data_IF_331614640059
#
_entry.id   IF_331614640059
#
_cell.length_a   1.000
_cell.length_b   1.000
_cell.length_c   1.000
_cell.angle_alpha   90.00
_cell.angle_beta   90.00
_cell.angle_gamma   90.00
#
_symmetry.space_group_name_H-M   'P 1'
#
loop_
_entity.id
_entity.type
_entity.pdbx_description
1 polymer ?
#
# COMPACT_ATOMS: atom_id res chain seq x y z
N UNK A 1 25.11 -30.38 -12.36
CA UNK A 1 24.46 -28.81 -12.56
C UNK A 1 23.81 -28.65 -11.06
N UNK A 2 24.29 -27.63 -10.39
CA UNK A 2 23.67 -27.03 -9.11
C UNK A 2 22.36 -25.88 -9.78
N UNK A 3 21.27 -26.44 -9.05
CA UNK A 3 20.54 -25.16 -9.11
C UNK A 3 20.89 -24.85 -7.86
N UNK A 4 20.76 -23.33 -8.06
CA UNK A 4 21.04 -21.79 -7.74
C UNK A 4 19.38 -21.73 -6.53
N UNK A 5 19.47 -22.23 -5.76
CA UNK A 5 17.72 -21.80 -5.14
C UNK A 5 17.94 -20.17 -4.47
N UNK A 6 16.87 -19.69 -5.27
CA UNK A 6 16.72 -17.97 -5.17
C UNK A 6 16.11 -17.95 -3.66
N UNK A 7 16.91 -17.54 -2.81
CA UNK A 7 16.59 -17.21 -1.57
C UNK A 7 15.76 -16.32 -1.63
N UNK A 8 15.38 -15.02 -2.45
CA UNK A 8 14.65 -13.91 -1.99
C UNK A 8 13.36 -14.32 -1.19
N UNK A 9 13.15 -13.36 -0.58
CA UNK A 9 11.42 -13.46 0.04
C UNK A 9 10.41 -13.13 -1.25
N UNK A 10 9.44 -14.18 -0.86
CA UNK A 10 8.24 -13.29 -1.90
C UNK A 10 8.15 -11.84 -1.74
N UNK A 11 7.94 -11.54 -2.90
CA UNK A 11 7.15 -9.56 -3.18
C UNK A 11 6.55 -9.54 -2.17
N UNK A 12 5.54 -10.62 -1.51
CA UNK A 12 4.94 -9.48 -0.63
C UNK A 12 5.21 -9.62 0.69
N UNK A 13 6.40 -10.52 0.99
CA UNK A 13 6.61 -10.70 2.25
C UNK A 13 7.95 -9.63 2.26
N UNK A 14 8.90 -8.88 1.43
CA UNK A 14 9.96 -7.85 1.06
C UNK A 14 9.27 -7.22 1.04
N UNK A 15 7.97 -6.84 0.57
CA UNK A 15 6.86 -5.41 0.71
C UNK A 15 6.98 -5.29 1.75
N UNK A 16 5.89 -6.27 2.74
CA UNK A 16 5.49 -6.18 4.32
C UNK A 16 6.59 -5.94 5.06
N UNK A 17 7.90 -6.25 5.24
CA UNK A 17 9.10 -6.31 5.71
C UNK A 17 9.71 -4.24 5.26
N UNK A 18 9.02 -4.18 4.12
CA UNK A 18 10.04 -2.59 4.34
C UNK A 18 9.33 -1.63 4.70
N UNK A 19 7.57 -1.86 4.82
CA UNK A 19 6.70 -1.09 5.31
C UNK A 19 6.57 -1.16 7.06
N UNK A 20 7.22 -2.63 7.45
CA UNK A 20 7.45 -2.39 9.02
C UNK A 20 8.58 -1.95 9.35
N UNK A 21 9.53 -1.32 8.09
CA UNK A 21 10.68 -0.98 8.35
C UNK A 21 10.58 0.78 8.39
N UNK A 22 9.58 1.17 7.71
CA UNK A 22 9.64 2.35 7.21
C UNK A 22 8.50 2.81 8.46
N UNK A 23 7.71 2.47 8.81
CA UNK A 23 6.14 2.90 9.55
C UNK A 23 6.18 2.72 10.72
N UNK A 24 6.64 0.90 11.23
CA UNK A 24 6.37 0.38 12.59
C UNK A 24 5.07 0.27 13.01
N UNK A 25 4.04 0.91 12.90
CA UNK A 25 2.71 1.52 13.15
C UNK A 25 1.72 1.48 12.77
N UNK A 26 0.39 1.25 12.89
CA UNK A 26 -0.62 1.27 12.53
C UNK A 26 -0.83 3.00 11.58
N UNK A 27 -1.16 3.48 10.22
CA UNK A 27 -1.45 4.34 9.99
C UNK A 27 -2.34 5.18 10.77
N UNK A 28 -3.03 4.79 11.00
CA UNK A 28 -4.54 5.47 11.84
C UNK A 28 -4.51 5.60 13.08
N UNK A 29 -3.78 4.04 13.86
CA UNK A 29 -3.70 4.18 15.26
C UNK A 29 -2.80 4.29 16.37
N UNK A 30 -1.71 4.22 15.64
CA UNK A 30 -0.01 4.26 15.76
C UNK A 30 0.18 3.15 16.43
N UNK A 31 -0.75 2.58 16.37
CA UNK A 31 -0.22 0.94 17.30
C UNK A 31 0.75 -0.09 16.78
N UNK A 32 1.61 -1.14 17.22
CA UNK A 32 2.61 -1.54 16.49
C UNK A 32 1.98 -2.83 16.22
N UNK A 33 0.68 -3.85 17.11
CA UNK A 33 0.13 -5.14 16.93
C UNK A 33 -0.40 -5.09 15.90
N UNK A 34 -0.45 -6.60 15.16
CA UNK A 34 -1.71 -7.10 14.60
C UNK A 34 -1.44 -6.51 13.34
N UNK A 35 -0.93 -6.03 12.67
CA UNK A 35 -0.63 -5.11 11.66
C UNK A 35 -0.44 -6.37 10.29
N UNK A 36 -1.46 -5.66 9.04
CA UNK A 36 -0.66 -6.12 7.90
C UNK A 36 -0.10 -4.85 6.57
N UNK A 37 0.45 -4.84 5.87
CA UNK A 37 0.49 -4.34 4.54
C UNK A 37 -0.34 -4.27 3.58
N UNK A 38 -1.18 -2.88 4.00
CA UNK A 38 -2.11 -2.73 3.01
C UNK A 38 -1.41 -1.99 1.61
N UNK A 39 -2.40 -2.40 0.42
CA UNK A 39 -1.71 -1.82 -1.03
C UNK A 39 -3.16 -0.24 -0.99
N UNK A 40 -2.05 1.07 -1.15
CA UNK A 40 -3.09 1.93 -1.19
C UNK A 40 -3.93 2.50 -2.83
N UNK A 41 -3.19 1.30 -3.51
CA UNK A 41 -3.58 1.18 -5.38
C UNK A 41 -4.05 -0.06 -5.11
N UNK A 42 -5.31 -0.78 -5.38
CA UNK A 42 -5.77 -1.81 -5.22
C UNK A 42 -4.63 -3.24 -5.96
N UNK A 43 -4.50 -4.11 -4.87
CA UNK A 43 -3.54 -5.21 -5.46
C UNK A 43 -4.06 -5.83 -6.96
N UNK A 44 -5.46 -5.86 -7.12
CA UNK A 44 -6.23 -6.13 -8.30
C UNK A 44 -5.98 -5.88 -9.38
N UNK A 45 -5.61 -4.51 -9.59
CA UNK A 45 -5.65 -3.84 -11.15
C UNK A 45 -4.12 -4.30 -11.69
N UNK A 46 -3.33 -5.13 -10.90
CA UNK A 46 -1.85 -5.32 -11.41
C UNK A 46 -0.54 -4.55 -11.73
N UNK A 47 0.67 -4.50 -12.09
CA UNK A 47 1.69 -4.05 -11.95
C UNK A 47 1.46 -2.73 -13.60
N UNK A 48 0.83 -3.24 -14.69
CA UNK A 48 0.51 -2.30 -15.24
C UNK A 48 -0.18 -0.83 -15.52
N UNK A 49 -1.42 -1.62 -14.51
CA UNK A 49 -2.48 -0.63 -14.48
C UNK A 49 -2.27 0.36 -12.86
N UNK A 50 -1.40 -0.37 -11.91
CA UNK A 50 -0.68 0.46 -11.00
C UNK A 50 -0.01 1.22 -11.73
N UNK A 51 1.03 1.03 -12.46
CA UNK A 51 2.04 2.35 -13.13
C UNK A 51 1.23 3.27 -14.01
N UNK A 52 0.31 3.00 -14.32
CA UNK A 52 -0.60 4.01 -15.25
C UNK A 52 -1.15 4.85 -13.93
N UNK A 53 -1.61 4.82 -13.08
CA UNK A 53 -1.78 4.96 -12.04
C UNK A 53 -1.16 6.25 -11.45
N UNK A 54 -0.17 5.24 -11.18
CA UNK A 54 1.19 6.19 -10.21
C UNK A 54 1.67 7.46 -11.87
N UNK A 55 1.58 7.26 -12.96
CA UNK A 55 2.27 8.13 -13.74
C UNK A 55 0.72 9.47 -14.12
N UNK A 56 -0.29 8.78 -13.88
CA UNK A 56 -1.07 9.40 -14.12
C UNK A 56 -1.30 11.06 -13.05
N UNK A 57 -0.90 10.67 -11.72
CA UNK A 57 -1.39 11.31 -10.63
C UNK A 57 0.01 11.77 -10.16
N UNK A 58 1.21 11.31 -10.41
CA UNK A 58 2.60 12.03 -10.37
C UNK A 58 3.77 12.72 -11.27
N UNK A 59 3.19 12.06 -12.22
CA UNK A 59 3.84 12.74 -13.69
C UNK A 59 4.87 11.45 -13.93
N UNK A 60 5.25 10.59 -13.00
CA UNK A 60 6.61 9.34 -13.13
C UNK A 60 6.72 8.71 -14.27
N UNK A 61 7.66 8.49 -15.16
CA UNK A 61 7.62 7.44 -15.78
C UNK A 61 7.79 6.45 -15.63
N UNK A 62 8.48 6.48 -14.29
CA UNK A 62 9.36 4.77 -13.73
C UNK A 62 8.31 4.17 -13.63
N UNK A 63 8.34 2.69 -14.15
CA UNK A 63 7.20 1.58 -14.19
C UNK A 63 7.93 1.35 -12.44
N UNK A 64 6.12 0.55 -12.02
CA UNK A 64 5.99 0.98 -10.07
C UNK A 64 5.09 -0.49 -10.06
N UNK A 65 6.15 -1.64 -9.74
CA UNK A 65 5.09 -2.37 -9.54
C UNK A 65 4.33 -2.52 -8.52
N UNK A 66 2.92 -3.30 -7.70
CA UNK A 66 2.02 -2.84 -7.24
C UNK A 66 2.66 -3.13 -5.33
N UNK A 67 4.18 -3.93 -5.38
CA UNK A 67 4.56 -4.14 -4.27
C UNK A 67 5.47 -3.10 -4.05
N UNK A 68 5.74 -2.07 -5.05
CA UNK A 68 6.21 -0.92 -4.56
C UNK A 68 6.39 -0.22 -3.25
N UNK A 69 7.03 -0.22 -1.93
CA UNK A 69 6.69 0.48 -0.57
C UNK A 69 6.30 1.83 -0.62
N UNK A 70 6.35 2.39 -1.57
CA UNK A 70 5.62 3.58 -1.71
C UNK A 70 3.97 3.52 -1.47
N UNK A 71 3.53 2.56 -2.32
CA UNK A 71 2.19 2.24 -2.31
C UNK A 71 1.60 1.57 -1.13
N UNK A 72 1.97 1.44 -0.48
CA UNK A 72 1.97 0.23 0.85
C UNK A 72 1.38 1.33 2.16
N UNK A 73 0.98 1.05 3.04
CA UNK A 73 0.77 1.52 4.70
C UNK A 73 0.40 0.55 5.45
N UNK A 74 0.29 0.30 6.58
CA UNK A 74 0.22 -0.55 7.58
C UNK A 74 -1.02 -0.62 8.00
N UNK A 75 -2.08 -1.42 8.16
CA UNK A 75 -3.24 -1.20 8.49
C UNK A 75 -3.60 -2.33 9.48
N UNK A 76 -4.40 -2.45 10.34
CA UNK A 76 -5.52 -3.50 10.90
C UNK A 76 -6.49 -4.60 9.64
N UNK A 77 -6.59 -5.48 9.76
CA UNK A 77 -7.53 -6.73 9.26
C UNK A 77 -8.55 -5.66 8.72
N UNK A 78 -9.02 -5.25 9.96
CA UNK A 78 -10.75 -4.92 9.20
C UNK A 78 -10.77 -3.35 8.77
N UNK A 79 -9.87 -2.53 8.38
CA UNK A 79 -9.38 -1.81 7.58
C UNK A 79 -9.18 -2.09 6.32
N UNK A 80 -8.06 -2.73 6.46
CA UNK A 80 -7.61 -3.17 4.62
C UNK A 80 -8.83 -4.20 3.71
N UNK A 81 -9.48 -4.38 4.82
CA UNK A 81 -10.81 -5.17 3.67
C UNK A 81 -11.84 -3.85 2.97
N UNK A 82 -11.33 -2.81 3.57
CA UNK A 82 -12.37 -1.88 3.28
C UNK A 82 -11.72 -1.22 2.45
N UNK A 83 -10.69 -1.19 2.38
CA UNK A 83 -9.56 -0.45 1.55
C UNK A 83 -9.46 -0.83 -0.01
N UNK A 84 -9.75 -2.57 0.32
CA UNK A 84 -9.69 -3.23 -1.14
C UNK A 84 -11.30 -3.56 -1.47
N UNK A 85 -12.05 -3.28 -0.82
CA UNK A 85 -13.43 -2.99 -1.47
C UNK A 85 -13.26 -1.49 -1.82
N UNK A 86 -13.03 -0.64 -2.16
CA UNK A 86 -13.39 0.83 -1.95
C UNK A 86 -14.24 2.11 -0.99
N UNK A 87 -14.42 1.17 -0.24
CA UNK A 87 -15.07 1.58 0.87
C UNK A 87 -14.11 2.82 1.89
N UNK A 88 -13.17 2.28 1.65
CA UNK A 88 -12.43 3.46 2.34
C UNK A 88 -11.22 3.88 1.25
N UNK A 89 -10.39 5.04 1.56
CA UNK A 89 -9.81 5.53 0.98
C UNK A 89 -8.79 6.40 1.70
N UNK A 90 -7.82 6.98 0.95
CA UNK A 90 -6.54 7.86 1.75
C UNK A 90 -6.82 9.13 1.11
N UNK A 91 -7.24 10.89 2.00
CA UNK A 91 -6.80 11.99 1.22
C UNK A 91 -6.02 12.22 1.66
N UNK A 92 -5.28 13.17 1.36
CA UNK A 92 -4.26 14.67 1.65
C UNK A 92 -5.20 15.64 1.65
N UNK A 93 -5.17 16.34 2.92
CA UNK A 93 -6.33 17.56 3.53
C UNK A 93 -5.33 18.42 3.34
N UNK A 94 -3.83 18.47 3.64
CA UNK A 94 -2.62 19.51 3.79
C UNK A 94 -2.18 19.72 2.69
N UNK A 95 -1.23 21.05 2.42
CA UNK A 95 -0.06 20.99 2.25
C UNK A 95 0.89 20.14 2.11
N UNK A 96 0.96 19.21 1.41
CA UNK A 96 1.98 17.66 1.69
C UNK A 96 2.27 17.15 2.84
N UNK A 97 2.30 17.27 3.95
CA UNK A 97 2.69 17.36 5.49
C UNK A 97 1.98 16.24 6.29
N UNK A 98 1.03 16.69 6.22
CA UNK A 98 -0.04 15.52 6.91
C UNK A 98 -1.42 14.80 6.17
N UNK A 99 -1.15 13.51 6.04
CA UNK A 99 -2.47 12.72 5.93
C UNK A 99 -3.80 13.15 6.65
N UNK A 100 -4.52 13.65 6.55
CA UNK A 100 -6.06 13.57 7.07
C UNK A 100 -7.04 12.67 6.38
N UNK A 101 -7.49 11.60 7.21
CA UNK A 101 -8.61 10.28 6.79
C UNK A 101 -9.92 11.17 6.62
N UNK A 102 -10.87 11.15 5.41
CA UNK A 102 -11.85 11.56 5.33
C UNK A 102 -12.51 10.14 4.95
N UNK A 103 -13.70 9.72 5.91
CA UNK A 103 -14.48 8.55 5.35
C UNK A 103 -15.53 8.77 4.59
N UNK A 104 -15.25 8.49 3.20
CA UNK A 104 -16.54 8.84 2.12
C UNK A 104 -17.30 7.38 2.50
N UNK A 105 -18.57 7.27 3.25
CA UNK A 105 -19.76 6.45 2.97
C UNK A 105 -20.07 6.71 1.60
N UNK A 106 -19.39 5.70 0.23
CA UNK A 106 -19.85 5.58 -0.40
C UNK A 106 -21.26 4.72 -0.48
N UNK A 107 -22.59 5.09 -0.37
CA UNK A 107 -23.72 4.76 -0.77
C UNK A 107 -24.04 3.86 -1.92
N UNK A 108 -23.53 3.11 -2.66
CA UNK A 108 -24.31 2.45 -3.72
C UNK A 108 -25.55 1.25 -3.71
#
# INVERSE_FOLDING_TARGET
MSVAVNFSPPRATAFRNALLARDGTCIISQNPLSLIASHLVPKRLGDAAVTSVVQRFTGSDAAVTRFHPTLGVLLFRSLDDRVDSYEMGFWNSGPVSLLSFDLYHVNI
#
